data_IF_938536290321
#
_entry.id   IF_938536290321
#
_cell.length_a   1.000
_cell.length_b   1.000
_cell.length_c   1.000
_cell.angle_alpha   90.00
_cell.angle_beta   90.00
_cell.angle_gamma   90.00
#
_symmetry.space_group_name_H-M   'P 1'
#
loop_
_entity.id
_entity.type
_entity.pdbx_description
1 polymer ?
#
# COMPACT_ATOMS: atom_id res chain seq x y z
N UNK A 1 5.37 -35.52 43.35
CA UNK A 1 6.49 -34.01 42.92
C UNK A 1 6.53 -34.37 40.98
N UNK A 2 5.85 -34.79 40.31
CA UNK A 2 5.86 -35.21 39.05
C UNK A 2 4.83 -34.52 38.01
N UNK A 3 3.86 -34.04 38.31
CA UNK A 3 2.45 -33.48 37.70
C UNK A 3 2.53 -32.11 37.59
N UNK A 4 3.41 -31.09 38.18
CA UNK A 4 3.79 -29.57 37.87
C UNK A 4 4.58 -29.05 36.95
N UNK A 5 5.45 -29.87 36.18
CA UNK A 5 5.82 -29.73 35.41
C UNK A 5 5.52 -29.97 34.06
N UNK A 6 4.40 -30.36 34.01
CA UNK A 6 3.67 -30.78 32.74
C UNK A 6 2.94 -29.78 32.06
N UNK A 7 2.13 -28.56 33.30
CA UNK A 7 1.87 -27.42 33.22
C UNK A 7 2.76 -26.31 32.18
N UNK A 8 4.01 -26.40 32.29
CA UNK A 8 5.13 -25.13 32.28
C UNK A 8 5.69 -25.55 30.97
N UNK A 9 5.09 -26.13 30.00
CA UNK A 9 5.84 -26.72 28.38
C UNK A 9 4.39 -26.12 27.25
N UNK A 10 3.03 -25.68 27.83
CA UNK A 10 1.96 -25.70 27.04
C UNK A 10 2.18 -23.51 27.12
N UNK A 11 2.92 -23.04 26.94
CA UNK A 11 2.83 -21.73 26.91
C UNK A 11 4.01 -21.97 25.87
N UNK A 12 3.43 -20.58 24.17
CA UNK A 12 4.19 -20.26 23.46
C UNK A 12 4.29 -21.16 22.30
N UNK A 13 3.48 -21.94 21.50
CA UNK A 13 3.11 -21.70 20.55
C UNK A 13 1.64 -20.62 20.33
N UNK A 14 0.87 -19.57 20.86
CA UNK A 14 -0.23 -18.51 20.28
C UNK A 14 0.59 -18.28 18.80
N UNK A 15 0.72 -18.56 17.45
CA UNK A 15 0.16 -17.90 16.48
C UNK A 15 -0.43 -16.73 17.13
N UNK A 16 0.02 -15.49 17.44
CA UNK A 16 -0.59 -14.52 17.12
C UNK A 16 -1.03 -14.20 15.69
N UNK A 17 -1.92 -14.81 15.67
CA UNK A 17 -3.09 -14.74 14.69
C UNK A 17 -3.41 -12.89 14.79
N UNK A 18 -2.66 -12.12 14.13
CA UNK A 18 -2.42 -10.43 14.35
C UNK A 18 -3.72 -10.48 13.61
N UNK A 19 -5.03 -10.44 14.32
CA UNK A 19 -6.40 -10.28 12.96
C UNK A 19 -5.95 -8.87 12.42
N UNK A 20 -5.47 -9.47 11.13
CA UNK A 20 -5.23 -8.05 9.94
C UNK A 20 -6.50 -7.31 9.24
N UNK A 21 -6.49 -6.59 9.83
CA UNK A 21 -8.10 -5.62 9.75
C UNK A 21 -7.50 -4.64 8.24
N UNK A 22 -7.29 -5.59 7.09
CA UNK A 22 -7.03 -4.98 6.05
C UNK A 22 -7.93 -4.63 4.87
N UNK A 23 -8.56 -3.39 5.18
CA UNK A 23 -9.31 -3.15 4.56
C UNK A 23 -9.05 -2.76 2.47
N UNK A 24 -9.43 -3.69 1.84
CA UNK A 24 -8.92 -3.78 0.56
C UNK A 24 -10.06 -3.97 -0.81
N UNK A 25 -9.95 -3.12 -1.81
CA UNK A 25 -10.93 -2.62 -2.43
C UNK A 25 -10.43 -2.72 -4.16
N UNK A 26 -10.34 -3.80 -4.76
CA UNK A 26 -10.37 -3.26 -6.64
C UNK A 26 -10.70 -2.63 -7.03
N UNK A 27 -10.47 -2.11 -8.08
CA UNK A 27 -10.55 -0.44 -8.76
C UNK A 27 -11.06 -0.72 -10.11
N UNK A 28 -12.26 -1.32 -10.84
CA UNK A 28 -12.23 -1.10 -11.81
C UNK A 28 -12.63 -0.46 -12.75
N UNK A 29 -12.71 0.87 -12.35
CA UNK A 29 -13.35 2.38 -13.11
C UNK A 29 -13.04 3.54 -12.37
N UNK A 30 -11.82 4.31 -12.87
CA UNK A 30 -12.29 5.70 -12.10
C UNK A 30 -12.35 6.81 -13.02
N UNK A 31 -13.06 7.75 -12.18
CA UNK A 31 -13.38 9.23 -12.82
C UNK A 31 -12.38 10.13 -13.72
N UNK A 32 -12.91 10.14 -15.00
CA UNK A 32 -12.10 10.59 -16.09
C UNK A 32 -11.48 9.40 -17.00
N UNK A 33 -11.29 8.24 -16.72
CA UNK A 33 -11.09 6.93 -17.57
C UNK A 33 -12.14 6.76 -18.51
N UNK A 34 -12.26 6.69 -19.25
CA UNK A 34 -13.42 6.12 -20.24
C UNK A 34 -13.79 4.56 -20.12
N UNK A 35 -14.50 4.02 -19.68
CA UNK A 35 -14.70 2.22 -19.41
C UNK A 35 -13.92 1.90 -18.12
N UNK A 36 -13.49 0.76 -18.62
CA UNK A 36 -13.17 -0.39 -17.42
C UNK A 36 -11.52 -0.02 -17.86
N UNK A 37 -11.05 -0.18 -16.37
CA UNK A 37 -9.07 0.01 -15.84
C UNK A 37 -8.49 -1.43 -16.76
N UNK A 38 -7.99 -1.31 -18.08
CA UNK A 38 -7.27 -2.39 -18.46
C UNK A 38 -6.58 -3.48 -17.74
N UNK A 39 -5.70 -2.90 -16.68
CA UNK A 39 -4.89 -3.40 -16.00
C UNK A 39 -5.73 -3.70 -14.49
N UNK A 40 -5.21 -4.77 -13.28
CA UNK A 40 -5.15 -4.60 -12.09
C UNK A 40 -4.94 -3.38 -10.99
N UNK A 41 -5.87 -3.27 -10.57
CA UNK A 41 -5.32 -2.06 -9.97
C UNK A 41 -6.14 -2.14 -8.41
N UNK A 42 -5.40 -2.26 -6.88
CA UNK A 42 -6.26 -2.18 -5.44
C UNK A 42 -5.94 -1.24 -5.38
N UNK A 43 -6.85 -1.02 -4.13
CA UNK A 43 -6.32 0.44 -3.22
C UNK A 43 -7.00 -0.67 -1.29
N UNK A 44 -5.86 0.18 -0.37
CA UNK A 44 -5.95 -0.58 0.80
C UNK A 44 -5.55 -0.21 2.20
N UNK A 45 -5.80 -0.47 3.04
CA UNK A 45 -5.31 0.06 4.13
C UNK A 45 -4.48 -1.02 4.96
N UNK A 46 -2.79 -0.65 5.51
CA UNK A 46 -2.64 -1.75 6.32
C UNK A 46 -2.56 -1.57 7.70
N UNK A 47 -3.19 -1.39 8.40
CA UNK A 47 -2.67 -1.25 10.07
C UNK A 47 -0.97 -1.61 10.82
N UNK A 48 -0.27 -0.75 10.80
CA UNK A 48 1.17 -1.19 11.13
C UNK A 48 1.21 0.08 12.98
N UNK A 49 2.08 -0.70 13.45
CA UNK A 49 2.71 -0.31 14.77
C UNK A 49 2.15 -1.43 16.16
N UNK A 50 2.28 -1.16 17.18
CA UNK A 50 2.40 -2.00 18.05
C UNK A 50 0.51 -2.40 18.33
N UNK A 51 -0.39 -1.86 18.16
CA UNK A 51 -1.45 -1.61 17.96
C UNK A 51 -2.40 -1.45 16.88
N UNK A 52 -1.71 -1.37 15.97
CA UNK A 52 -2.12 -1.19 14.41
C UNK A 52 -2.83 0.35 14.16
N UNK A 53 -2.28 1.28 15.27
CA UNK A 53 -2.82 2.75 15.35
C UNK A 53 -2.43 3.37 13.93
N UNK A 54 -1.64 3.32 13.39
CA UNK A 54 -1.30 3.87 11.92
C UNK A 54 -1.60 3.29 10.67
N UNK A 55 -2.78 3.60 10.18
CA UNK A 55 -3.10 2.99 8.90
C UNK A 55 -2.76 3.74 7.69
N UNK A 56 -1.94 2.72 6.54
CA UNK A 56 -1.36 2.85 5.52
C UNK A 56 -2.06 2.78 4.51
N UNK A 57 -2.50 3.89 4.09
CA UNK A 57 -2.82 3.79 2.32
C UNK A 57 -2.00 3.15 1.45
N UNK A 58 -2.26 2.11 0.69
CA UNK A 58 -1.81 1.98 -0.65
C UNK A 58 -3.02 1.99 -2.05
N UNK A 59 -1.59 1.99 -2.79
CA UNK A 59 -2.29 1.60 -4.39
C UNK A 59 -1.20 0.43 -4.94
N UNK A 60 -1.91 -0.69 -4.95
CA UNK A 60 -1.53 -1.46 -5.61
C UNK A 60 -1.74 -1.80 -7.75
N UNK A 61 -0.56 -1.96 -8.08
CA UNK A 61 -1.22 -1.95 -9.38
C UNK A 61 -0.12 -3.55 -10.16
N UNK A 62 -0.86 -3.88 -10.52
CA UNK A 62 -0.22 -5.65 -10.85
C UNK A 62 0.79 -5.54 -12.44
N UNK A 63 1.57 -6.21 -12.45
CA UNK A 63 2.44 -6.06 -13.76
C UNK A 63 1.18 -6.19 -14.95
N UNK A 64 1.84 -5.37 -16.28
CA UNK A 64 0.64 -5.59 -17.40
C UNK A 64 1.44 -6.65 -17.96
N UNK A 65 2.52 -7.07 -18.10
CA UNK A 65 2.99 -8.55 -18.28
C UNK A 65 2.64 -9.45 -18.13
N UNK A 66 3.69 -10.15 -16.72
CA UNK A 66 3.55 -11.02 -16.27
C UNK A 66 3.12 -10.90 -14.41
N UNK A 67 2.64 -10.75 -14.13
CA UNK A 67 2.45 -10.17 -12.31
C UNK A 67 3.28 -11.29 -11.78
N UNK A 68 2.63 -13.04 -11.97
CA UNK A 68 3.54 -14.16 -10.76
C UNK A 68 5.05 -13.52 -11.25
N UNK A 69 5.46 -13.34 -11.98
CA UNK A 69 7.16 -13.22 -12.76
C UNK A 69 7.69 -12.35 -11.97
N UNK A 70 6.74 -11.15 -12.53
CA UNK A 70 7.74 -9.77 -12.43
C UNK A 70 8.00 -9.29 -11.01
N UNK A 71 8.86 -8.43 -11.05
CA UNK A 71 9.26 -7.81 -9.57
C UNK A 71 7.68 -7.14 -8.59
N UNK A 72 8.22 -7.51 -7.47
CA UNK A 72 7.57 -6.49 -6.77
C UNK A 72 8.39 -5.09 -6.45
N UNK A 73 7.78 -3.99 -6.89
CA UNK A 73 8.41 -2.78 -6.42
C UNK A 73 7.86 -2.24 -5.15
N UNK A 74 8.30 -1.30 -3.96
CA UNK A 74 7.28 -0.46 -3.39
C UNK A 74 7.76 0.82 -3.42
N UNK A 75 7.37 1.48 -3.80
CA UNK A 75 7.64 3.28 -3.83
C UNK A 75 7.11 3.79 -3.01
N UNK A 76 8.18 4.68 -2.05
CA UNK A 76 7.66 6.02 -1.53
C UNK A 76 8.32 7.26 -2.02
N UNK A 77 7.33 8.02 -2.11
CA UNK A 77 7.55 9.26 -2.51
C UNK A 77 8.34 10.30 -1.61
N UNK A 78 9.04 10.93 -2.11
CA UNK A 78 9.88 12.07 -1.22
C UNK A 78 9.07 13.02 -0.42
N UNK A 79 10.42 14.17 0.27
CA UNK A 79 9.73 15.26 0.01
C UNK A 79 10.56 15.60 1.99
N UNK A 80 10.14 15.28 2.94
CA UNK A 80 8.66 14.08 3.74
C UNK A 80 7.18 14.70 3.14
N UNK A 81 6.37 13.59 3.44
CA UNK A 81 4.89 13.92 3.40
C UNK A 81 4.23 13.85 1.51
N UNK A 82 5.09 13.41 0.48
CA UNK A 82 4.41 13.54 -0.67
C UNK A 82 3.70 12.29 -1.07
N UNK A 83 1.92 12.40 -1.54
CA UNK A 83 1.32 11.21 -1.68
C UNK A 83 1.76 10.64 -3.12
N UNK A 84 1.96 9.24 -2.59
CA UNK A 84 1.94 8.27 -3.89
C UNK A 84 0.86 8.05 -4.84
N UNK A 85 0.09 9.10 -4.77
CA UNK A 85 -1.06 9.47 -5.70
C UNK A 85 -0.24 10.10 -7.04
N UNK A 86 0.69 10.96 -6.42
CA UNK A 86 1.29 11.87 -7.67
C UNK A 86 2.17 11.42 -8.13
N UNK A 87 3.09 9.95 -7.63
CA UNK A 87 3.27 9.27 -8.41
C UNK A 87 3.04 8.73 -9.55
N UNK A 88 1.54 7.89 -9.24
CA UNK A 88 0.94 6.73 -9.90
C UNK A 88 0.40 7.75 -10.53
N UNK A 89 -0.33 9.02 -10.42
CA UNK A 89 -0.92 9.57 -11.93
C UNK A 89 0.19 10.80 -12.89
N UNK A 90 1.51 10.66 -12.43
CA UNK A 90 2.17 11.90 -13.26
C UNK A 90 3.66 11.80 -13.23
N UNK A 91 4.17 10.74 -12.82
CA UNK A 91 5.45 9.61 -12.88
C UNK A 91 5.25 8.53 -13.20
N UNK A 92 5.08 7.55 -12.97
CA UNK A 92 5.60 6.29 -13.38
C UNK A 92 4.54 5.01 -13.04
N UNK A 93 3.07 5.51 -12.63
CA UNK A 93 2.10 4.81 -12.72
C UNK A 93 1.80 4.57 -14.15
N UNK A 94 0.19 3.64 -14.38
CA UNK A 94 -0.35 3.36 -15.83
C UNK A 94 -0.93 4.19 -16.25
N UNK A 95 -1.60 5.38 -15.68
CA UNK A 95 -2.50 6.78 -16.16
C UNK A 95 -1.56 7.79 -16.11
N UNK A 96 -2.13 9.06 -16.65
CA UNK A 96 -1.22 10.07 -17.06
C UNK A 96 -2.47 11.41 -17.05
N UNK A 97 -3.02 12.15 -16.87
CA UNK A 97 -3.65 13.47 -16.91
C UNK A 97 -3.63 13.50 -18.70
N UNK A 98 -4.02 13.62 -19.63
CA UNK A 98 -4.30 14.39 -20.69
C UNK A 98 -4.27 15.96 -20.59
N UNK A 99 -3.39 16.37 -20.86
CA UNK A 99 -3.21 17.77 -20.99
C UNK A 99 -3.71 18.45 -21.93
N UNK A 100 -4.74 18.83 -22.18
CA UNK A 100 -5.21 19.83 -23.35
C UNK A 100 -5.65 21.42 -22.62
N UNK A 101 -6.53 22.27 -23.58
CA UNK A 101 -6.19 23.30 -23.49
C UNK A 101 -7.97 23.43 -22.88
N UNK A 102 -8.83 21.88 -22.59
CA UNK A 102 -10.07 22.30 -21.63
C UNK A 102 -10.24 22.04 -19.90
N UNK A 103 -9.51 22.76 -19.83
CA UNK A 103 -9.57 22.36 -17.74
C UNK A 103 -10.83 21.84 -17.40
N UNK A 104 -12.41 21.98 -18.09
CA UNK A 104 -13.36 21.86 -17.68
C UNK A 104 -13.55 20.33 -17.35
N UNK A 105 -12.25 19.28 -18.21
CA UNK A 105 -13.24 17.75 -17.72
C UNK A 105 -11.90 16.94 -17.94
N UNK A 106 -10.90 16.72 -16.34
CA UNK A 106 -10.22 16.02 -15.80
C UNK A 106 -10.08 14.42 -16.73
N UNK A 107 -9.50 14.11 -17.51
CA UNK A 107 -9.63 13.35 -18.66
C UNK A 107 -8.11 12.09 -18.29
N UNK A 108 -8.50 10.73 -18.09
CA UNK A 108 -7.09 9.97 -17.97
C UNK A 108 -6.77 9.17 -19.10
N UNK A 109 -5.54 9.16 -19.13
CA UNK A 109 -5.21 8.17 -19.94
C UNK A 109 -3.67 7.28 -19.85
N UNK A 110 -3.97 6.34 -20.68
CA UNK A 110 -2.74 5.14 -20.20
C UNK A 110 -1.64 5.41 -20.32
N UNK A 111 -0.48 6.12 -19.52
CA UNK A 111 0.89 6.04 -19.42
C UNK A 111 1.71 4.75 -20.60
N UNK A 112 2.44 5.27 -21.68
CA UNK A 112 2.93 4.24 -22.57
C UNK A 112 4.12 3.86 -21.88
N UNK A 113 5.09 4.93 -20.62
CA UNK A 113 6.10 4.17 -20.18
C UNK A 113 6.25 3.84 -19.05
N UNK A 114 4.71 3.86 -18.15
CA UNK A 114 4.68 3.13 -17.05
C UNK A 114 5.37 2.05 -16.70
N UNK A 115 5.89 1.91 -15.19
CA UNK A 115 7.04 0.77 -15.22
C UNK A 115 5.71 0.04 -14.48
N UNK A 116 4.46 -0.11 -14.28
CA UNK A 116 4.09 -1.57 -13.97
C UNK A 116 3.71 -2.21 -15.18
N UNK A 117 4.23 -1.56 -16.41
CA UNK A 117 4.48 -2.55 -17.54
C UNK A 117 5.42 -3.80 -17.23
N UNK A 118 6.38 -3.58 -16.69
CA UNK A 118 7.35 -4.54 -16.41
C UNK A 118 7.41 -5.06 -14.83
N UNK A 119 6.74 -4.68 -13.90
CA UNK A 119 6.17 -4.91 -12.87
C UNK A 119 5.09 -4.49 -11.88
N UNK A 120 5.15 -5.25 -10.76
CA UNK A 120 4.35 -5.07 -10.02
C UNK A 120 4.56 -4.19 -8.74
N UNK A 121 3.77 -2.78 -8.36
CA UNK A 121 4.06 -1.96 -7.76
C UNK A 121 3.00 -1.33 -6.85
N UNK A 122 3.63 -1.31 -5.25
CA UNK A 122 2.74 -0.57 -4.23
C UNK A 122 3.20 0.51 -4.25
N UNK A 123 2.19 1.50 -4.23
CA UNK A 123 2.66 3.19 -4.18
C UNK A 123 2.18 3.21 -2.46
N UNK A 124 3.05 4.06 -1.49
CA UNK A 124 2.34 3.68 -0.49
C UNK A 124 2.25 5.84 0.10
N UNK A 125 1.47 6.32 0.81
CA UNK A 125 1.46 7.15 1.30
C UNK A 125 2.00 6.94 2.64
N UNK A 126 3.19 7.20 3.12
CA UNK A 126 3.29 7.37 4.36
C UNK A 126 4.56 8.64 4.92
N UNK A 127 4.36 9.12 5.67
CA UNK A 127 3.88 8.74 7.26
C UNK A 127 2.77 8.94 7.08
N UNK A 128 1.57 8.56 8.00
CA UNK A 128 0.88 8.96 8.58
C UNK A 128 0.55 10.36 8.92
N UNK A 129 -0.72 10.71 7.83
CA UNK A 129 -0.79 12.22 7.51
C UNK A 129 -0.55 12.47 6.05
N UNK A 130 -0.43 11.84 5.47
CA UNK A 130 0.27 11.96 4.04
C UNK A 130 -1.19 10.94 3.16
N UNK A 131 -1.58 11.82 1.99
CA UNK A 131 -2.54 11.39 1.15
C UNK A 131 -3.95 10.88 1.91
N UNK A 132 -4.19 9.05 1.80
CA UNK A 132 -5.22 8.54 2.76
C UNK A 132 -4.46 7.99 3.75
N UNK A 133 -3.23 8.18 4.09
CA UNK A 133 -3.08 7.42 5.81
C UNK A 133 -3.27 8.18 6.74
N UNK A 134 -3.84 8.37 8.01
CA UNK A 134 -4.18 8.56 9.20
C UNK A 134 -3.35 8.00 10.48
N UNK A 135 -3.23 8.60 11.19
CA UNK A 135 -3.09 8.06 12.54
C UNK A 135 -4.43 7.99 13.25
N UNK A 136 -4.79 6.83 14.21
CA UNK A 136 -6.05 6.61 15.10
C UNK A 136 -5.85 8.05 16.19
N UNK A 137 -5.10 8.25 16.70
CA UNK A 137 -4.48 9.55 17.67
C UNK A 137 -3.77 10.25 17.13
N UNK A 138 -3.34 11.17 17.80
CA UNK A 138 -2.47 12.69 17.51
C UNK A 138 -0.97 11.86 18.11
N UNK A 139 -0.47 10.75 18.96
CA UNK A 139 0.24 10.56 19.12
C UNK A 139 0.57 9.52 17.95
N UNK A 140 0.15 8.63 17.61
CA UNK A 140 0.27 7.36 15.73
C UNK A 140 0.71 8.68 14.69
N UNK A 141 0.52 9.79 14.97
CA UNK A 141 0.31 10.86 13.82
C UNK A 141 1.32 11.46 13.60
N UNK A 142 2.18 11.01 14.90
CA UNK A 142 3.66 11.86 14.96
C UNK A 142 4.38 11.32 14.21
N UNK A 143 5.58 12.01 13.20
CA UNK A 143 5.87 11.26 12.15
C UNK A 143 7.93 12.19 12.91
N UNK A 144 8.67 10.58 12.61
CA UNK A 144 10.44 10.89 12.21
C UNK A 144 10.59 9.76 11.45
N UNK A 145 11.71 9.70 10.88
CA UNK A 145 12.57 8.73 10.55
C UNK A 145 12.75 7.36 10.95
N UNK A 146 12.86 7.31 12.55
CA UNK A 146 12.69 5.76 13.12
C UNK A 146 11.11 5.54 12.88
N UNK A 147 10.38 6.62 13.34
CA UNK A 147 9.23 5.69 13.17
C UNK A 147 8.66 5.21 11.59
N UNK A 148 9.01 6.06 10.38
CA UNK A 148 8.76 5.44 9.09
C UNK A 148 9.68 4.55 8.88
N UNK A 149 10.73 4.52 9.19
CA UNK A 149 11.62 3.07 8.74
C UNK A 149 11.24 1.38 9.28
N UNK A 150 10.34 2.19 10.79
CA UNK A 150 9.80 0.94 11.75
C UNK A 150 8.40 0.64 11.25
N UNK A 151 7.48 1.93 10.57
CA UNK A 151 6.29 1.55 10.15
C UNK A 151 6.34 0.58 8.52
N UNK A 152 7.23 1.08 8.14
CA UNK A 152 6.77 0.59 6.91
C UNK A 152 8.03 -0.87 6.88
N UNK A 153 8.88 -1.20 7.53
CA UNK A 153 9.28 -2.47 7.87
C UNK A 153 7.60 -3.55 8.13
N UNK A 154 6.89 -2.62 8.99
CA UNK A 154 5.86 -3.47 9.27
C UNK A 154 4.93 -3.83 8.28
N UNK A 155 4.48 -3.20 7.65
CA UNK A 155 4.09 -2.98 6.65
C UNK A 155 4.44 -3.78 5.72
N UNK A 156 5.76 -3.98 5.44
CA UNK A 156 6.20 -5.03 4.15
C UNK A 156 5.97 -6.43 4.47
N UNK A 157 6.26 -6.81 6.02
CA UNK A 157 6.15 -7.85 6.21
C UNK A 157 4.85 -8.30 6.39
N UNK A 158 3.77 -7.26 6.59
CA UNK A 158 2.20 -7.72 6.43
C UNK A 158 1.84 -8.14 5.51
N UNK A 159 2.59 -7.29 4.46
CA UNK A 159 2.07 -7.46 2.89
C UNK A 159 2.39 -8.42 2.01
N UNK A 160 3.79 -8.58 2.19
CA UNK A 160 4.32 -9.93 1.69
C UNK A 160 4.25 -11.28 2.16
N UNK A 161 3.54 -11.46 3.31
CA UNK A 161 2.59 -12.15 3.49
C UNK A 161 1.05 -12.76 2.97
N UNK A 162 0.91 -11.67 2.63
CA UNK A 162 -0.45 -11.60 1.91
C UNK A 162 0.22 -12.06 0.05
N UNK A 163 1.21 -11.42 -0.04
CA UNK A 163 1.55 -11.73 -1.56
C UNK A 163 2.16 -13.76 -1.90
N UNK A 164 3.06 -14.19 -0.67
CA UNK A 164 3.05 -15.50 -0.61
C UNK A 164 1.82 -16.54 -0.33
N UNK A 165 0.88 -16.35 -0.33
CA UNK A 165 -0.57 -17.37 -0.18
C UNK A 165 -1.25 -17.48 -1.27
#
# INVERSE_FOLDING_TARGET
MLLSHLHMFFITCQFYSIPFSNSQKIIRSLPGYDGDLPFSFETGYVGVGQNEEVQLFYYFVESQRNPEEDPLLLYLPGGPGGSALVTLLCQIGPLSFKVDNDIKNLTLTLNPYSWTKLSNIIFMDIPAGVGYSYGETNEASVSSDTNMVTQATDFVKKVTAKFRS
#
